data_IF_608965282361
#
_entry.id   IF_608965282361
#
_cell.length_a   1.000
_cell.length_b   1.000
_cell.length_c   1.000
_cell.angle_alpha   90.00
_cell.angle_beta   90.00
_cell.angle_gamma   90.00
#
_symmetry.space_group_name_H-M   'P 1'
#
loop_
_entity.id
_entity.type
_entity.pdbx_description
1 polymer ?
#
# COMPACT_ATOMS: atom_id res chain seq x y z
N UNK A 1 0.88 17.37 -8.64
CA UNK A 1 1.90 17.98 -9.23
C UNK A 1 2.88 16.92 -9.33
N UNK A 2 3.89 16.63 -10.71
CA UNK A 2 4.90 15.80 -10.31
C UNK A 2 6.27 17.37 -10.98
N UNK A 3 6.95 16.79 -9.87
CA UNK A 3 8.19 17.71 -9.85
C UNK A 3 8.58 18.05 -11.71
N UNK A 4 9.46 18.99 -11.67
CA UNK A 4 9.91 19.21 -13.14
C UNK A 4 10.80 18.14 -13.80
N UNK A 5 11.17 17.07 -13.14
CA UNK A 5 12.03 15.60 -13.25
C UNK A 5 10.67 14.43 -13.61
N UNK A 6 9.73 14.36 -13.46
CA UNK A 6 8.77 13.38 -13.55
C UNK A 6 8.58 12.41 -11.70
N UNK A 7 9.48 13.33 -11.16
CA UNK A 7 9.27 12.59 -9.89
C UNK A 7 7.97 12.56 -8.84
N UNK A 8 7.00 11.40 -8.64
CA UNK A 8 5.81 11.53 -7.79
C UNK A 8 6.07 11.86 -6.35
N UNK A 9 5.89 13.03 -5.63
CA UNK A 9 5.55 13.82 -4.33
C UNK A 9 4.39 13.20 -3.61
N UNK A 10 4.21 12.18 -3.23
CA UNK A 10 2.59 11.49 -2.01
C UNK A 10 3.03 12.34 -1.43
N UNK A 11 3.38 12.98 -0.68
CA UNK A 11 2.88 14.28 0.34
C UNK A 11 2.62 15.32 -0.05
N UNK A 12 3.33 16.24 -1.45
CA UNK A 12 2.41 17.21 -2.20
C UNK A 12 1.20 17.03 -2.34
N UNK A 13 0.85 15.61 -3.00
CA UNK A 13 -0.41 15.01 -3.19
C UNK A 13 -1.19 15.04 -2.01
N UNK A 14 -0.86 14.66 -0.98
CA UNK A 14 -1.69 14.31 0.18
C UNK A 14 -1.85 15.56 0.95
N UNK A 15 -1.55 16.60 0.57
CA UNK A 15 -1.32 17.83 1.20
C UNK A 15 -2.62 18.82 0.18
N UNK A 16 -2.20 18.22 -1.19
CA UNK A 16 -3.20 19.16 -2.09
C UNK A 16 -4.48 18.74 -1.57
N UNK A 17 -5.17 17.06 -1.33
CA UNK A 17 -6.13 16.12 -0.88
C UNK A 17 -6.90 16.80 -0.04
N UNK A 18 -5.81 17.12 1.18
CA UNK A 18 -6.56 17.52 2.52
C UNK A 18 -6.84 19.11 2.52
N UNK A 19 -6.50 20.00 1.73
CA UNK A 19 -6.39 21.33 1.60
C UNK A 19 -7.83 21.46 0.70
N UNK A 20 -7.83 20.96 -0.27
CA UNK A 20 -9.33 20.45 -1.34
C UNK A 20 -10.29 20.17 -0.70
N UNK A 21 -10.29 19.13 0.69
CA UNK A 21 -11.49 18.88 1.40
C UNK A 21 -11.92 19.69 2.28
N UNK A 22 -11.15 20.64 2.52
CA UNK A 22 -12.12 21.95 3.07
C UNK A 22 -11.61 21.96 4.97
N UNK A 23 -11.82 22.56 5.53
CA UNK A 23 -12.17 22.85 6.95
C UNK A 23 -12.63 21.28 7.97
N UNK A 24 -11.28 20.62 8.57
CA UNK A 24 -11.84 19.65 8.99
C UNK A 24 -10.74 18.44 8.82
N UNK A 25 -10.18 18.29 7.68
CA UNK A 25 -9.50 17.78 6.65
C UNK A 25 -8.10 17.32 7.56
N UNK A 26 -7.33 18.40 7.70
CA UNK A 26 -6.32 18.33 8.42
C UNK A 26 -5.56 17.17 8.89
N UNK A 27 -6.03 16.49 10.22
CA UNK A 27 -6.25 15.73 11.03
C UNK A 27 -5.70 14.30 10.01
N UNK A 28 -6.11 14.13 8.71
CA UNK A 28 -6.58 13.21 8.40
C UNK A 28 -5.11 13.09 7.18
N UNK A 29 -4.29 13.99 6.94
CA UNK A 29 -2.95 14.13 6.02
C UNK A 29 -1.88 12.63 6.48
N UNK A 30 -1.92 12.25 7.69
CA UNK A 30 -1.33 10.77 8.14
C UNK A 30 -1.77 9.53 7.33
N UNK A 31 -3.26 9.62 7.19
CA UNK A 31 -4.09 8.95 6.77
C UNK A 31 -4.23 8.79 5.25
N UNK A 32 -4.54 10.13 4.70
CA UNK A 32 -4.38 10.20 3.10
C UNK A 32 -3.03 9.86 2.25
N UNK A 33 -1.74 10.37 3.51
CA UNK A 33 -0.65 10.00 2.86
C UNK A 33 -0.39 8.56 2.71
N UNK A 34 -1.14 7.63 3.94
CA UNK A 34 -1.00 5.95 4.04
C UNK A 34 -1.64 5.56 2.54
N UNK A 35 -2.90 5.73 2.61
CA UNK A 35 -3.63 5.35 1.59
C UNK A 35 -2.96 5.87 -0.10
N UNK A 36 -2.45 6.85 -0.23
CA UNK A 36 -1.34 6.93 -1.57
C UNK A 36 -0.23 5.67 -1.57
N UNK A 37 -0.08 5.41 -0.62
CA UNK A 37 1.35 4.82 -0.68
C UNK A 37 0.95 3.13 -0.71
N UNK A 38 -0.91 2.85 -0.08
CA UNK A 38 -1.41 1.83 -0.30
C UNK A 38 -1.63 1.49 -2.11
N UNK A 39 -2.66 2.36 -2.74
CA UNK A 39 -2.11 2.54 -3.99
C UNK A 39 -0.95 2.00 -4.86
N UNK A 40 0.38 2.64 -4.06
CA UNK A 40 0.86 2.40 -5.07
C UNK A 40 1.62 0.93 -4.82
N UNK A 41 1.58 0.44 -3.29
CA UNK A 41 1.80 -0.92 -3.08
C UNK A 41 0.70 -1.80 -4.32
N UNK A 42 -0.22 -1.76 -4.07
CA UNK A 42 -1.26 -2.55 -5.23
C UNK A 42 -1.08 -3.10 -6.65
N UNK A 43 -1.13 -1.75 -6.74
CA UNK A 43 -0.16 -1.52 -8.43
C UNK A 43 1.07 -2.05 -8.74
N UNK A 44 1.82 -2.10 -7.90
CA UNK A 44 2.80 -2.67 -8.40
C UNK A 44 2.93 -4.33 -8.32
N UNK A 45 2.34 -4.50 -6.94
CA UNK A 45 1.89 -5.87 -7.08
C UNK A 45 1.11 -6.67 -8.32
N UNK A 46 0.16 -5.71 -8.97
CA UNK A 46 -0.87 -5.78 -9.81
C UNK A 46 0.14 -6.28 -11.28
N UNK A 47 1.41 -5.15 -11.68
CA UNK A 47 2.21 -5.24 -12.63
C UNK A 47 2.68 -6.49 -12.13
N UNK A 48 3.46 -6.93 -11.14
CA UNK A 48 4.57 -7.99 -11.17
C UNK A 48 3.37 -9.52 -10.88
N UNK A 49 2.29 -9.60 -11.25
CA UNK A 49 1.49 -10.60 -11.23
C UNK A 49 1.03 -11.13 -10.09
N UNK A 50 1.20 -10.78 -8.58
CA UNK A 50 1.02 -11.51 -7.66
C UNK A 50 -0.37 -11.52 -7.04
N UNK A 51 -1.54 -10.86 -8.01
CA UNK A 51 -2.89 -11.50 -8.08
C UNK A 51 -3.18 -12.37 -8.78
N UNK A 52 -2.69 -12.91 -8.99
CA UNK A 52 -2.81 -14.53 -9.57
C UNK A 52 -3.70 -15.46 -9.13
N UNK A 53 -2.90 -15.27 -7.37
CA UNK A 53 -2.58 -16.23 -6.55
C UNK A 53 -2.98 -15.57 -5.09
N UNK A 54 -2.99 -14.34 -4.74
CA UNK A 54 -3.68 -13.68 -3.81
C UNK A 54 -4.84 -12.78 -4.14
N UNK A 55 -6.26 -12.98 -2.76
CA UNK A 55 -7.17 -12.21 -3.18
C UNK A 55 -7.00 -10.98 -1.71
N UNK A 56 -7.34 -9.48 -2.02
CA UNK A 56 -7.40 -8.66 -1.20
C UNK A 56 -8.19 -8.59 -0.68
N UNK A 57 -8.33 -9.05 0.76
CA UNK A 57 -9.31 -8.80 1.94
C UNK A 57 -9.02 -7.53 2.79
N UNK A 58 -10.02 -7.72 3.67
CA UNK A 58 -9.48 -6.91 4.73
C UNK A 58 -9.95 -5.42 5.06
N UNK A 59 -10.15 -4.76 6.02
CA UNK A 59 -10.99 -3.20 6.21
C UNK A 59 -9.89 -2.33 4.57
N UNK A 60 -9.08 -2.77 4.33
CA UNK A 60 -8.66 -1.47 3.45
C UNK A 60 -9.08 -1.90 2.07
N UNK A 61 -9.46 -3.44 2.15
CA UNK A 61 -9.81 -3.87 0.50
C UNK A 61 -11.32 -3.05 0.63
N UNK A 62 -11.94 -3.04 2.03
CA UNK A 62 -13.88 -2.90 1.71
C UNK A 62 -13.58 -1.09 1.38
N UNK A 63 -12.01 -0.32 1.87
CA UNK A 63 -12.36 0.75 1.52
C UNK A 63 -12.26 1.23 0.03
N UNK A 64 -11.13 0.50 -0.26
CA UNK A 64 -10.72 0.72 -1.86
C UNK A 64 -11.15 0.04 -3.10
N UNK A 65 -12.08 -1.33 -2.78
CA UNK A 65 -12.69 -1.58 -3.55
C UNK A 65 -14.73 -2.09 -3.40
N UNK A 66 -14.90 -1.27 -2.42
CA UNK A 66 -16.47 -1.55 -1.54
C UNK A 66 -16.92 -0.03 -1.37
N UNK A 67 -16.01 0.94 -1.47
CA UNK A 67 -16.18 2.40 -0.78
C UNK A 67 -16.88 2.58 0.29
N UNK A 68 -16.30 1.72 1.37
CA UNK A 68 -16.28 1.88 3.42
C UNK A 68 -15.85 3.57 3.28
N UNK A 69 -16.22 4.15 4.08
CA UNK A 69 -15.92 5.49 4.54
C UNK A 69 -14.44 5.33 5.64
N UNK A 70 -14.80 3.92 6.77
CA UNK A 70 -13.83 3.67 7.31
C UNK A 70 -12.17 3.77 6.67
N UNK A 71 -11.25 4.58 7.04
CA UNK A 71 -10.05 4.14 7.24
C UNK A 71 -9.05 3.20 7.12
N UNK A 72 -8.69 2.06 6.84
CA UNK A 72 -7.61 0.84 7.26
C UNK A 72 -6.19 1.25 7.03
N UNK A 73 -5.40 0.63 7.75
CA UNK A 73 -3.87 0.90 7.47
C UNK A 73 -3.19 -0.25 7.16
N UNK A 74 -3.46 -1.48 6.95
CA UNK A 74 -2.90 -2.66 6.70
C UNK A 74 -3.47 -3.36 5.70
N UNK A 75 -2.71 -4.37 4.79
CA UNK A 75 -3.23 -4.94 3.84
C UNK A 75 -3.18 -6.44 3.66
N UNK A 76 -4.29 -6.86 3.37
CA UNK A 76 -4.55 -8.16 4.28
C UNK A 76 -4.93 -9.15 2.91
N UNK A 77 -4.21 -10.30 2.96
CA UNK A 77 -4.51 -11.15 1.71
C UNK A 77 -4.81 -12.60 2.08
N UNK A 78 -5.65 -13.39 1.18
CA UNK A 78 -5.73 -14.79 1.08
C UNK A 78 -5.42 -15.15 0.17
N UNK A 79 -4.39 -15.76 0.50
CA UNK A 79 -3.76 -17.07 -0.68
C UNK A 79 -4.46 -18.38 -0.81
N UNK A 80 -5.52 -19.18 -0.37
CA UNK A 80 -6.01 -20.50 -0.24
C UNK A 80 -5.41 -20.73 0.53
N UNK A 81 -6.08 -22.11 1.18
CA UNK A 81 -6.06 -23.20 2.01
C UNK A 81 -4.48 -23.95 1.59
N UNK A 82 -4.09 -24.17 0.40
CA UNK A 82 -2.76 -24.80 -0.44
C UNK A 82 -2.06 -23.91 -0.99
N UNK A 83 -1.98 -22.72 -0.05
CA UNK A 83 -1.26 -21.58 -1.28
C UNK A 83 0.13 -21.56 -0.63
N UNK A 84 1.48 -22.12 -1.84
CA UNK A 84 2.77 -21.99 -1.46
C UNK A 84 3.24 -20.17 -1.62
N UNK A 85 3.89 -20.21 -0.29
CA UNK A 85 4.71 -19.17 0.17
C UNK A 85 6.53 -18.81 -1.38
N UNK A 86 6.59 -19.70 -1.64
CA UNK A 86 7.53 -19.33 -2.86
C UNK A 86 6.72 -18.17 -3.93
N UNK A 87 5.48 -18.14 -4.28
CA UNK A 87 4.81 -17.68 -4.91
C UNK A 87 4.91 -16.11 -5.03
N UNK A 88 5.28 -16.06 -3.62
CA UNK A 88 5.63 -14.38 -2.68
C UNK A 88 7.17 -14.21 -2.80
N UNK A 89 7.89 -14.78 -3.43
CA UNK A 89 9.86 -14.77 -3.93
C UNK A 89 9.57 -13.44 -4.79
N UNK A 90 10.40 -11.67 -4.20
CA UNK A 90 10.54 -10.69 -4.63
C UNK A 90 9.65 -9.55 -4.78
N UNK A 91 8.06 -10.13 -3.68
CA UNK A 91 7.57 -9.08 -3.21
C UNK A 91 7.93 -7.91 -2.57
N UNK A 92 8.71 -8.61 -1.62
CA UNK A 92 9.50 -7.30 -1.02
C UNK A 92 10.37 -6.09 -1.36
N UNK A 93 11.47 -7.04 -2.62
CA UNK A 93 11.65 -6.11 -3.52
C UNK A 93 11.12 -5.15 -4.34
N UNK A 94 10.00 -6.08 -4.89
CA UNK A 94 8.62 -5.40 -6.06
C UNK A 94 8.49 -4.01 -5.29
N UNK A 95 8.04 -3.86 -3.98
CA UNK A 95 7.53 -3.20 -2.99
C UNK A 95 8.72 -1.96 -2.74
N UNK A 96 9.79 -2.49 -2.02
CA UNK A 96 10.41 -1.33 -2.13
C UNK A 96 10.73 -0.47 -3.00
N UNK A 97 11.58 -0.89 -4.43
CA UNK A 97 11.27 -0.19 -5.82
C UNK A 97 10.32 0.43 -6.11
N UNK A 98 9.01 0.03 -6.08
CA UNK A 98 7.86 1.09 -6.55
C UNK A 98 7.92 1.67 -5.30
N UNK A 99 8.09 1.50 -4.16
CA UNK A 99 7.97 2.89 -3.25
C UNK A 99 9.29 3.42 -3.22
N UNK A 100 10.49 3.57 -3.62
CA UNK A 100 11.75 4.13 -3.59
C UNK A 100 11.39 5.13 -5.03
N UNK A 101 10.72 4.83 -6.10
CA UNK A 101 10.84 5.73 -6.93
C UNK A 101 9.19 6.48 -6.55
N UNK A 102 9.01 7.50 -5.08
CA UNK A 102 7.87 8.13 -4.86
C UNK A 102 8.37 9.26 -4.72
N UNK A 103 9.97 9.51 -4.86
CA UNK A 103 10.59 10.91 -4.68
C UNK A 103 12.25 10.50 -4.02
N UNK A 104 13.24 11.30 -4.22
CA UNK A 104 14.81 11.33 -4.50
C UNK A 104 14.65 11.38 -2.44
N UNK A 105 13.85 11.77 -1.98
CA UNK A 105 14.03 11.73 -0.20
C UNK A 105 13.08 10.35 0.29
N UNK A 106 12.77 9.40 -0.11
CA UNK A 106 12.19 8.10 0.35
C UNK A 106 13.10 7.53 0.42
N UNK A 107 13.02 7.10 2.07
CA UNK A 107 14.01 5.73 2.09
C UNK A 107 12.87 4.57 2.77
N UNK A 108 12.99 3.34 1.93
CA UNK A 108 12.05 2.19 2.35
C UNK A 108 12.88 1.32 2.88
N UNK A 109 12.64 0.56 3.74
CA UNK A 109 12.68 -0.52 4.74
C UNK A 109 11.52 -1.52 4.45
N UNK A 110 11.78 -2.68 4.12
CA UNK A 110 11.05 -3.74 4.10
C UNK A 110 11.71 -4.94 5.02
N UNK A 111 11.08 -5.71 5.66
CA UNK A 111 11.29 -6.31 6.60
C UNK A 111 10.59 -7.55 6.14
N UNK A 112 11.21 -9.08 5.44
CA UNK A 112 10.57 -10.07 5.38
C UNK A 112 9.95 -10.51 6.20
N UNK A 113 9.20 -11.22 5.79
CA UNK A 113 8.35 -12.41 7.49
C UNK A 113 8.88 -13.32 7.54
N UNK A 114 8.85 -13.59 9.04
CA UNK A 114 9.32 -14.73 9.69
C UNK A 114 7.96 -16.00 9.38
N UNK A 115 8.41 -17.32 9.42
CA UNK A 115 7.13 -18.28 9.64
C UNK A 115 6.42 -17.57 10.84
N UNK A 116 5.34 -17.68 10.96
CA UNK A 116 4.51 -17.62 12.29
C UNK A 116 4.45 -19.11 12.59
N UNK A 117 4.39 -19.18 13.82
CA UNK A 117 4.38 -20.68 14.60
C UNK A 117 3.61 -21.68 14.46
N UNK A 118 2.68 -21.54 13.20
CA UNK A 118 1.61 -22.09 12.41
C UNK A 118 1.72 -22.62 11.53
N UNK A 119 3.12 -21.88 11.00
CA UNK A 119 3.28 -21.41 9.09
C UNK A 119 2.18 -20.89 8.55
N UNK A 120 1.22 -20.35 8.68
CA UNK A 120 0.17 -20.34 7.91
C UNK A 120 -0.14 -18.85 7.55
N UNK A 121 0.52 -17.67 8.16
CA UNK A 121 0.81 -16.21 7.77
C UNK A 121 2.53 -16.33 7.22
N UNK A 122 2.17 -14.70 6.51
CA UNK A 122 3.66 -14.10 6.10
C UNK A 122 2.81 -13.13 6.19
N UNK A 123 3.94 -12.26 7.17
CA UNK A 123 3.60 -10.53 7.45
C UNK A 123 4.75 -9.60 7.23
N UNK A 124 5.23 -9.03 6.03
CA UNK A 124 5.63 -7.99 5.61
C UNK A 124 5.66 -6.57 7.13
N UNK A 125 6.30 -5.85 7.09
CA UNK A 125 6.58 -4.67 7.63
C UNK A 125 7.25 -3.06 6.57
N UNK A 126 6.75 -2.79 5.97
CA UNK A 126 7.14 -1.74 5.22
C UNK A 126 7.48 -0.22 5.92
N UNK A 127 8.97 -0.33 6.71
CA UNK A 127 8.48 1.33 6.95
C UNK A 127 9.20 2.38 6.01
N UNK A 128 8.17 3.72 5.51
CA UNK A 128 8.87 4.35 4.88
C UNK A 128 9.26 5.61 5.68
N UNK A 129 10.45 6.73 5.28
CA UNK A 129 10.99 8.14 5.88
C UNK A 129 10.55 8.63 4.62
N UNK A 130 10.90 9.80 4.56
CA UNK A 130 11.31 10.69 3.84
C UNK A 130 12.73 12.02 4.33
N UNK A 131 13.12 12.30 3.66
CA UNK A 131 14.59 12.98 4.15
C UNK A 131 14.74 13.72 5.10
N UNK A 132 13.81 15.25 4.83
CA UNK A 132 13.20 16.05 5.46
C UNK A 132 12.67 15.45 6.80
N UNK A 133 12.61 14.12 7.20
CA UNK A 133 11.78 13.90 8.53
C UNK A 133 12.88 13.59 9.67
N UNK A 134 12.00 14.39 10.80
CA UNK A 134 13.41 14.39 11.67
C UNK A 134 13.52 12.69 12.62
N UNK A 135 14.47 12.71 12.45
CA UNK A 135 14.92 11.18 12.88
C UNK A 135 14.01 11.14 14.56
N UNK A 136 13.73 11.65 15.46
CA UNK A 136 12.64 11.47 16.30
C UNK A 136 11.03 11.23 16.15
N UNK A 137 10.75 11.34 14.68
CA UNK A 137 9.71 11.16 14.77
C UNK A 137 9.52 9.68 14.15
N UNK A 138 7.89 8.88 14.54
CA UNK A 138 8.09 7.63 13.49
C UNK A 138 7.78 7.63 12.44
N UNK A 139 8.86 6.72 11.61
CA UNK A 139 7.90 6.57 10.24
C UNK A 139 6.99 6.29 9.90
N UNK A 140 6.48 6.24 8.80
CA UNK A 140 5.06 5.55 8.44
C UNK A 140 5.11 3.95 8.42
N UNK A 141 4.55 3.45 8.88
CA UNK A 141 4.35 1.54 8.83
C UNK A 141 3.24 1.19 8.14
N UNK A 142 3.85 0.26 7.12
CA UNK A 142 2.27 -0.57 6.73
C UNK A 142 2.65 -1.81 6.73
N UNK A 143 1.78 -2.78 7.29
CA UNK A 143 1.75 -4.33 7.82
C UNK A 143 1.27 -4.81 5.94
N UNK A 144 1.80 -6.10 5.45
CA UNK A 144 1.69 -6.27 4.88
C UNK A 144 1.22 -7.95 4.83
N UNK A 145 -0.30 -8.26 5.34
CA UNK A 145 -0.13 -10.00 5.71
C UNK A 145 -0.83 -10.59 4.92
N UNK A 146 -0.41 -12.03 4.20
CA UNK A 146 -1.34 -13.44 3.67
C UNK A 146 -0.65 -13.92 3.98
N UNK A 147 -2.34 -14.50 4.32
CA UNK A 147 -2.54 -15.88 4.91
C UNK A 147 -2.96 -16.68 3.87
N UNK A 148 -2.79 -18.11 4.50
CA UNK A 148 -2.76 -19.56 4.11
C UNK A 148 -4.38 -20.25 4.45
N UNK A 149 -5.48 -19.18 3.86
CA UNK A 149 -7.12 -19.09 4.42
C UNK A 149 -7.76 -19.07 2.79
N UNK A 150 -8.52 -20.06 2.94
CA UNK A 150 -9.90 -19.92 1.65
C UNK A 150 -10.33 -18.61 1.25
N UNK A 151 -10.38 -18.22 0.41
CA UNK A 151 -10.98 -16.73 -0.49
C UNK A 151 -12.16 -17.47 -1.09
N UNK A 152 -13.31 -17.10 -0.32
CA UNK A 152 -14.90 -17.38 -0.52
C UNK A 152 -15.17 -16.23 -1.56
N UNK A 153 -15.56 -16.93 -2.99
CA UNK A 153 -15.99 -16.16 -3.99
C UNK A 153 -15.26 -15.21 -4.37
N UNK A 154 -14.12 -14.99 -4.88
CA UNK A 154 -13.35 -13.67 -4.82
C UNK A 154 -13.61 -12.88 -6.54
N UNK A 155 -14.00 -11.97 -6.25
CA UNK A 155 -14.77 -11.00 -7.50
C UNK A 155 -13.22 -10.19 -7.84
N UNK A 156 -13.63 -10.09 -9.18
CA UNK A 156 -12.65 -8.74 -9.69
C UNK A 156 -13.34 -7.40 -9.38
N UNK A 157 -12.78 -6.77 -8.96
CA UNK A 157 -13.29 -5.34 -8.51
C UNK A 157 -11.93 -4.10 -9.06
N UNK A 158 -12.48 -2.90 -9.62
CA UNK A 158 -11.19 -2.25 -10.02
C UNK A 158 -10.84 -1.62 -8.13
N UNK A 159 -9.87 -0.94 -7.68
CA UNK A 159 -9.53 0.08 -6.78
C UNK A 159 -9.99 1.22 -6.84
N UNK A 160 -10.73 1.90 -5.99
CA UNK A 160 -11.54 3.51 -6.24
C UNK A 160 -10.73 3.90 -6.12
N UNK A 161 -10.02 5.32 -6.68
CA UNK A 161 -9.89 6.16 -6.57
C UNK A 161 -10.44 6.83 -5.57
N UNK A 162 -10.20 6.98 -4.37
CA UNK A 162 -11.50 8.15 -3.23
C UNK A 162 -10.91 9.60 -3.26
N UNK A 163 -10.04 10.26 -4.13
CA UNK A 163 -9.46 11.52 -3.70
C UNK A 163 -9.61 12.24 -5.68
N UNK A 164 -9.84 13.25 -5.47
CA UNK A 164 -9.87 13.91 -7.46
C UNK A 164 -8.43 14.15 -7.55
N UNK A 165 -7.70 12.99 -7.55
CA UNK A 165 -6.32 12.47 -8.56
C UNK A 165 -6.46 11.98 -9.50
N UNK A 166 -5.50 12.83 -10.30
CA UNK A 166 -5.12 11.91 -11.69
C UNK A 166 -3.97 11.00 -11.35
N UNK A 167 -4.22 9.87 -11.51
CA UNK A 167 -3.42 8.73 -11.47
C UNK A 167 -2.45 8.52 -12.69
N UNK A 168 -1.60 9.80 -12.83
CA UNK A 168 -0.88 9.43 -13.95
C UNK A 168 -0.01 8.21 -14.33
N UNK A 169 -0.51 7.34 -14.71
CA UNK A 169 0.23 6.48 -15.43
C UNK A 169 1.05 6.41 -16.83
N UNK A 170 2.02 7.03 -16.35
CA UNK A 170 3.30 7.04 -17.41
C UNK A 170 3.85 5.66 -17.48
N UNK A 171 3.26 4.76 -18.89
CA UNK A 171 4.30 3.97 -19.04
C UNK A 171 5.33 3.83 -19.44
#
# INVERSE_FOLDING_TARGET
>A
MTGADGTYDYKAMAAGIVLAGGEGMGNLLPVVEKELLHYRILDAMMREGFFSSLVFQGGTSLRLCHGSPRYSEDLDFAGGTSFDMDTLKGLGSCISDSLSGMGDDVTVRVKEPRPDADGLTRRWRIAIRTAGQRKDLPSQTIKLEVASIPAYEPQHRPALVNYPICLLYTS
#
